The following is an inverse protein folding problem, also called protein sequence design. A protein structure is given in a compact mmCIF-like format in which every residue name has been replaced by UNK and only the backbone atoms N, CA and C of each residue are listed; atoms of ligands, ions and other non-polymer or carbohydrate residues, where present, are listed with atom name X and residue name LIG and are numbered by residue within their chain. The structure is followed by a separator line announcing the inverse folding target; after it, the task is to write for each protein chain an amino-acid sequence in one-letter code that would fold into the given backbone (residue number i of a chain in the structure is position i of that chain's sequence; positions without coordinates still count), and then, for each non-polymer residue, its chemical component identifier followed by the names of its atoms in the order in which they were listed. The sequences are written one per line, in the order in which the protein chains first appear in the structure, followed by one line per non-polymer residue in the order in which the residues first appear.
data_IF_400046076256
#
_entry.id   IF_400046076256
#
_cell.length_a   1.000
_cell.length_b   1.000
_cell.length_c   1.000
_cell.angle_alpha   90.00
_cell.angle_beta   90.00
_cell.angle_gamma   90.00
#
_symmetry.space_group_name_H-M   'P 1'
#
loop_
_entity.id
_entity.type
_entity.pdbx_description
1 polymer ?
#
# COMPACT_ATOMS: atom_id res chain seq x y z
N UNK A 1 -2.20 -12.20 -10.60
CA UNK A 1 -2.64 -11.53 -10.99
C UNK A 1 -3.62 -10.75 -10.60
N UNK A 2 -4.70 -11.54 -9.89
CA UNK A 2 -5.18 -11.14 -8.97
C UNK A 2 -4.67 -11.44 -7.32
N UNK A 3 -2.95 -11.33 -7.66
CA UNK A 3 -2.80 -11.62 -6.42
C UNK A 3 -2.81 -10.65 -5.72
N UNK A 4 -2.37 -9.25 -6.29
CA UNK A 4 -2.26 -7.88 -5.16
C UNK A 4 -3.67 -7.45 -4.26
N UNK A 5 -4.65 -7.23 -5.52
CA UNK A 5 -5.75 -7.31 -4.88
C UNK A 5 -6.37 -8.22 -3.79
N UNK A 6 -6.19 -9.15 -3.86
CA UNK A 6 -6.49 -10.76 -3.06
C UNK A 6 -5.74 -10.56 -1.81
N UNK A 7 -4.22 -10.42 -2.16
CA UNK A 7 -3.27 -10.04 -1.32
C UNK A 7 -3.86 -9.13 0.07
N UNK A 8 -4.18 -8.26 -0.41
CA UNK A 8 -4.42 -6.62 0.21
C UNK A 8 -5.93 -6.80 1.18
N UNK A 9 -7.18 -7.25 0.60
CA UNK A 9 -8.13 -8.27 0.68
C UNK A 9 -7.92 -9.03 2.00
N UNK A 10 -6.84 -9.59 2.17
CA UNK A 10 -6.68 -10.20 3.61
C UNK A 10 -6.29 -10.02 4.72
N UNK A 11 -5.44 -8.34 4.16
CA UNK A 11 -4.92 -7.37 5.64
C UNK A 11 -5.91 -6.72 6.22
N UNK A 12 -6.12 -7.45 7.77
CA UNK A 12 -6.79 -6.85 8.69
C UNK A 12 -5.83 -5.94 9.40
N UNK A 13 -6.27 -4.32 8.99
CA UNK A 13 -5.88 -3.24 9.05
C UNK A 13 -6.69 -2.52 10.15
N UNK A 14 -6.23 -1.88 11.01
CA UNK A 14 -7.01 -0.29 11.43
C UNK A 14 -7.91 0.53 9.90
N UNK A 15 -9.09 0.96 10.36
CA UNK A 15 -9.96 1.63 9.46
C UNK A 15 -9.41 2.80 9.00
N UNK A 16 -8.99 3.47 10.34
CA UNK A 16 -8.23 4.74 9.94
C UNK A 16 -6.72 4.40 8.99
N UNK A 17 -5.93 3.81 9.48
CA UNK A 17 -4.65 3.87 8.43
C UNK A 17 -5.09 3.08 7.06
N UNK A 18 -6.08 2.89 6.54
CA UNK A 18 -6.48 2.26 5.17
C UNK A 18 -7.26 3.61 4.88
N UNK A 19 -7.84 4.52 5.34
CA UNK A 19 -8.33 5.60 4.83
C UNK A 19 -7.85 6.76 4.89
N UNK A 20 -6.38 7.04 5.45
CA UNK A 20 -5.54 7.80 5.27
C UNK A 20 -4.58 7.53 3.75
N UNK A 21 -4.46 6.18 3.53
CA UNK A 21 -3.48 5.73 2.87
C UNK A 21 -4.48 5.91 1.55
N UNK A 22 -5.65 5.63 1.52
CA UNK A 22 -6.83 6.54 0.48
C UNK A 22 -6.36 7.27 0.00
N UNK A 23 -6.65 8.14 0.89
CA UNK A 23 -6.18 9.80 0.34
C UNK A 23 -4.61 10.06 -0.25
N UNK A 24 -3.65 9.45 0.22
CA UNK A 24 -2.64 9.58 -0.44
C UNK A 24 -2.71 8.85 -1.58
N UNK A 25 -3.05 7.91 -1.84
CA UNK A 25 -3.32 6.95 -3.27
C UNK A 25 -4.03 7.91 -4.50
N UNK A 26 -5.42 8.09 -3.87
CA UNK A 26 -5.84 9.20 -5.03
C UNK A 26 -5.06 10.67 -4.99
N UNK A 27 -4.22 11.10 -4.02
CA UNK A 27 -3.14 12.39 -5.12
C UNK A 27 -2.10 11.77 -5.04
N UNK A 28 -1.95 10.52 -5.37
CA UNK A 28 -0.30 9.81 -5.59
C UNK A 28 -0.93 9.49 -7.15
N UNK A 29 -1.89 9.05 -7.26
CA UNK A 29 -2.79 8.93 -8.60
C UNK A 29 -2.67 10.30 -9.54
N UNK A 30 -2.88 11.24 -9.26
CA UNK A 30 -3.08 12.70 -10.25
C UNK A 30 -1.87 13.37 -10.48
N UNK A 31 -0.49 12.78 -9.98
CA UNK A 31 0.68 12.94 -9.97
C UNK A 31 1.17 12.96 -11.91
N UNK A 32 1.38 14.05 -12.61
CA UNK A 32 2.16 13.44 -14.07
C UNK A 32 3.08 12.61 -14.09
N UNK A 33 3.33 11.44 -13.16
CA UNK A 33 5.14 11.07 -13.39
C UNK A 33 5.28 9.74 -13.37
N UNK A 34 6.03 9.47 -14.30
CA UNK A 34 6.25 8.23 -14.63
C UNK A 34 6.63 7.09 -13.92
N UNK A 35 7.27 6.18 -13.53
CA UNK A 35 6.58 4.77 -13.63
C UNK A 35 6.18 4.38 -12.02
N UNK A 36 5.28 3.74 -12.33
CA UNK A 36 4.77 3.49 -10.27
C UNK A 36 5.71 3.23 -9.51
N UNK A 37 5.19 3.86 -8.27
CA UNK A 37 6.33 3.50 -7.11
C UNK A 37 6.29 2.93 -6.60
N UNK A 38 6.06 1.34 -6.78
CA UNK A 38 5.90 0.27 -6.81
C UNK A 38 7.05 -0.19 -7.06
N UNK A 39 7.12 0.21 -8.62
CA UNK A 39 8.67 -0.76 -9.86
C UNK A 39 9.99 0.07 -8.75
N UNK A 40 9.98 1.24 -8.12
CA UNK A 40 10.92 1.39 -7.76
C UNK A 40 11.83 0.63 -6.32
N UNK A 41 10.71 0.01 -5.13
CA UNK A 41 10.72 -0.26 -4.63
C UNK A 41 10.57 -1.71 -4.26
N UNK A 42 10.14 -2.31 -5.29
CA UNK A 42 9.48 -3.76 -5.89
C UNK A 42 8.17 -4.07 -4.50
N UNK A 43 6.99 -4.90 -5.15
CA UNK A 43 5.83 -4.92 -4.30
C UNK A 43 6.10 -6.16 -3.03
N UNK A 44 6.96 -7.11 -3.55
CA UNK A 44 7.33 -8.08 -2.10
C UNK A 44 7.81 -7.23 -1.13
N UNK A 45 8.85 -6.48 -1.21
CA UNK A 45 9.58 -5.20 -0.10
C UNK A 45 8.36 -4.77 0.33
N UNK A 46 7.11 -4.06 -0.32
CA UNK A 46 5.94 -3.20 0.15
C UNK A 46 5.02 -4.22 1.26
N UNK A 47 5.29 -5.46 0.87
CA UNK A 47 4.55 -6.58 1.40
C UNK A 47 5.13 -6.87 2.70
N UNK A 48 6.28 -7.05 2.62
CA UNK A 48 6.89 -7.59 4.13
C UNK A 48 7.01 -5.99 4.90
N UNK A 49 7.49 -5.30 4.06
CA UNK A 49 7.58 -3.67 5.28
C UNK A 49 6.15 -3.57 6.06
N UNK A 50 5.10 -3.95 5.38
CA UNK A 50 3.79 -3.58 6.00
C UNK A 50 3.63 -4.94 6.79
N UNK A 51 3.64 -6.06 6.60
CA UNK A 51 3.97 -7.15 7.61
C UNK A 51 4.40 -6.51 8.84
N UNK A 52 5.99 -6.11 8.85
CA UNK A 52 7.03 -5.52 9.72
C UNK A 52 6.32 -4.61 10.87
N UNK A 53 5.54 -3.35 10.01
CA UNK A 53 4.95 -2.49 10.75
C UNK A 53 3.85 -2.82 11.19
N UNK A 54 2.79 -3.84 10.82
CA UNK A 54 1.84 -4.33 11.51
C UNK A 54 2.20 -4.97 12.92
N UNK A 55 3.16 -5.88 12.65
CA UNK A 55 3.72 -6.65 13.92
C UNK A 55 3.79 -5.43 14.90
N UNK A 56 4.97 -4.26 14.77
CA UNK A 56 5.67 -3.36 15.45
C UNK A 56 4.01 -2.51 15.85
N UNK A 57 3.12 -2.49 15.27
CA UNK A 57 1.93 -1.69 15.69
C UNK A 57 1.64 -2.87 17.01
N UNK A 58 1.06 -4.02 16.55
CA UNK A 58 0.24 -5.20 17.16
C UNK A 58 1.04 -4.85 18.67
N UNK A 59 2.22 -5.26 18.62
CA UNK A 59 3.04 -5.93 19.96
C UNK A 59 3.32 -4.35 20.44
N UNK A 60 3.31 -3.60 19.94
CA UNK A 60 3.75 -1.82 21.03
C UNK A 60 5.41 -1.64 20.55
N UNK A 61 6.18 -1.55 19.73
CA UNK A 61 7.38 -2.08 19.52
C UNK A 61 7.25 -0.24 19.60
N UNK A 62 8.68 0.24 20.65
CA UNK A 62 9.51 1.49 20.34
C UNK A 62 9.39 2.32 18.88
N UNK A 63 9.89 1.50 18.19
CA UNK A 63 9.74 1.94 17.18
C UNK A 63 8.72 1.81 15.62
N UNK A 64 7.68 1.79 16.36
CA UNK A 64 6.80 2.00 15.32
C UNK A 64 6.17 3.04 14.73
N UNK A 65 6.17 3.30 13.50
CA UNK A 65 6.03 4.70 12.64
C UNK A 65 4.27 4.41 12.14
N UNK A 66 3.21 5.45 12.64
CA UNK A 66 2.11 5.34 11.62
C UNK A 66 2.27 6.12 10.66
N UNK A 67 2.84 7.19 10.59
CA UNK A 67 2.97 7.74 9.27
C UNK A 67 4.10 6.71 8.36
N UNK A 68 4.70 5.90 8.07
CA UNK A 68 5.70 5.01 7.80
C UNK A 68 4.65 4.17 7.30
N UNK A 69 3.74 3.93 8.12
CA UNK A 69 2.60 2.43 7.71
C UNK A 69 1.43 3.11 6.73
N UNK A 70 1.25 4.80 6.79
CA UNK A 70 0.06 5.23 6.14
C UNK A 70 1.30 5.37 5.08
N UNK A 71 2.41 5.44 4.39
CA UNK A 71 3.25 5.50 3.27
C UNK A 71 3.33 4.57 2.65
N UNK A 72 3.29 3.43 3.21
CA UNK A 72 3.59 1.79 2.57
C UNK A 72 2.35 1.46 1.89
N UNK A 73 1.01 1.42 2.87
CA UNK A 73 -0.26 1.62 2.73
C UNK A 73 -0.82 2.26 0.94
N UNK A 74 -0.30 3.54 0.74
CA UNK A 74 -0.54 4.48 -0.01
C UNK A 74 0.05 4.10 -1.24
N UNK A 75 1.05 3.58 -1.34
CA UNK A 75 2.14 2.79 -2.56
C UNK A 75 1.07 1.87 -2.97
N UNK A 76 0.61 1.06 -1.91
CA UNK A 76 0.12 -0.54 -2.21
C UNK A 76 -0.78 -0.55 -2.67
N UNK A 77 -1.87 0.96 -2.60
CA UNK A 77 -3.41 0.73 -2.57
C UNK A 77 -3.09 1.43 -4.26
N UNK A 78 -2.18 2.58 -4.31
CA UNK A 78 -2.03 2.76 -5.79
C UNK A 78 -1.87 1.51 -6.65
N UNK A 79 -0.69 0.51 -5.90
CA UNK A 79 -0.66 -0.37 -7.06
C UNK A 79 -1.82 -0.98 -7.63
N UNK A 80 -2.26 -1.34 -7.01
CA UNK A 80 -3.85 -2.02 -6.64
C UNK A 80 -4.76 -1.59 -7.94
N UNK A 81 -4.30 0.22 -8.25
CA UNK A 81 -5.82 0.77 -8.60
C UNK A 81 -5.06 0.77 -10.09
N UNK A 82 -3.71 1.00 -9.59
CA UNK A 82 -3.29 1.09 -11.43
C UNK A 82 -3.13 -0.35 -12.06
N UNK A 83 -3.24 -1.37 -11.60
CA UNK A 83 -3.04 -3.00 -11.91
C UNK A 83 -4.38 -3.43 -12.54
N UNK A 84 -5.30 -2.73 -11.94
CA UNK A 84 -6.64 -2.87 -12.04
C UNK A 84 -7.22 -2.00 -13.49
N UNK A 85 -6.86 -0.85 -13.45
CA UNK A 85 -6.82 -0.10 -14.67
C UNK A 85 -6.38 -0.75 -15.85
N UNK A 86 -5.13 -1.05 -15.91
CA UNK A 86 -4.34 -2.01 -17.18
C UNK A 86 -5.10 -3.29 -17.47
N UNK A 87 -5.82 -3.78 -16.46
CA UNK A 87 -6.69 -5.08 -16.71
C UNK A 87 -8.22 -4.51 -17.19
N UNK A 88 -8.27 -3.63 -17.08
CA UNK A 88 -9.71 -3.45 -17.27
C UNK A 88 -9.71 -2.49 -19.29
N UNK A 89 -8.23 -2.16 -19.79
CA UNK A 89 -7.81 -1.84 -21.24
C UNK A 89 -7.87 -2.75 -21.95
N UNK A 90 -7.63 -4.21 -21.51
CA UNK A 90 -7.48 -4.94 -22.23
C UNK A 90 -8.62 -5.91 -22.37
#
# INVERSE_FOLDING_TARGET
MSDITATLATLRRPKLLVRAARFGAAALARRPTKPDAVAARGLNWLLEEEDALNQARVTGQAGYSPTRHVEVLTVLLNAADSASRLAATL
#
